data_IF_254702360392
#
_entry.id   IF_254702360392
#
_cell.length_a   1.000
_cell.length_b   1.000
_cell.length_c   1.000
_cell.angle_alpha   90.00
_cell.angle_beta   90.00
_cell.angle_gamma   90.00
#
_symmetry.space_group_name_H-M   'P 1'
#
loop_
_entity.id
_entity.type
_entity.pdbx_description
1 polymer ?
#
# COMPACT_ATOMS: atom_id res chain seq x y z
N UNK A 1 -7.13 0.51 -9.95
CA UNK A 1 -6.97 0.31 -8.63
C UNK A 1 -6.57 1.26 -8.48
N UNK A 2 -6.57 2.10 -6.95
CA UNK A 2 -5.45 2.88 -6.25
C UNK A 2 -5.05 2.11 -4.86
N UNK A 3 -4.00 2.30 -4.94
CA UNK A 3 -3.14 1.64 -4.12
C UNK A 3 -2.97 2.99 -2.68
N UNK A 4 -3.40 2.84 -1.82
CA UNK A 4 -2.87 4.02 -0.75
C UNK A 4 -1.86 3.64 0.28
N UNK A 5 -0.62 4.19 0.37
CA UNK A 5 0.60 3.08 0.90
C UNK A 5 0.56 4.23 1.98
N UNK A 6 1.01 3.79 3.46
CA UNK A 6 1.45 4.46 4.78
C UNK A 6 3.12 3.97 4.34
N UNK A 7 3.70 5.50 4.26
CA UNK A 7 4.90 5.10 3.60
C UNK A 7 6.02 4.74 4.88
N UNK A 8 6.04 5.11 6.03
CA UNK A 8 6.74 4.42 6.86
C UNK A 8 6.12 3.64 7.97
N UNK A 9 5.69 3.43 7.88
CA UNK A 9 4.67 1.80 8.49
C UNK A 9 5.29 0.76 7.82
N UNK A 10 4.93 0.94 6.07
CA UNK A 10 5.86 -0.07 5.21
C UNK A 10 7.29 -0.11 5.54
N UNK A 11 8.01 1.14 5.19
CA UNK A 11 9.64 1.14 5.44
C UNK A 11 9.86 0.27 6.59
N UNK A 12 9.42 0.33 8.00
CA UNK A 12 10.00 -0.03 8.96
C UNK A 12 9.57 -1.53 9.24
N UNK A 13 8.22 -2.05 8.80
CA UNK A 13 8.20 -3.76 8.64
C UNK A 13 9.04 -4.54 7.66
N UNK A 14 9.62 -3.58 6.89
CA UNK A 14 10.84 -3.99 5.28
C UNK A 14 11.85 -3.94 6.06
N UNK A 15 12.99 -5.09 6.48
CA UNK A 15 13.86 -4.94 7.04
C UNK A 15 15.14 -4.08 6.21
N UNK A 16 15.44 -4.31 5.03
CA UNK A 16 16.34 -3.87 3.95
C UNK A 16 15.90 -2.25 4.16
N UNK A 17 14.70 -2.03 4.17
CA UNK A 17 14.63 -0.35 4.07
C UNK A 17 14.27 0.36 5.11
N UNK A 18 14.69 -0.56 6.60
CA UNK A 18 14.21 -0.30 7.54
C UNK A 18 15.66 0.18 7.92
N UNK A 19 16.93 -0.39 7.75
CA UNK A 19 18.30 -0.29 7.60
C UNK A 19 18.48 1.27 6.62
N UNK A 20 18.22 1.17 5.88
CA UNK A 20 18.77 2.60 5.02
C UNK A 20 18.18 3.67 6.09
N UNK A 21 16.62 3.96 6.49
CA UNK A 21 15.85 4.85 7.11
C UNK A 21 16.34 5.12 7.96
N UNK A 22 16.67 4.22 8.98
CA UNK A 22 17.60 4.38 10.31
C UNK A 22 19.17 5.10 10.30
N UNK A 23 19.83 4.69 8.40
CA UNK A 23 21.06 5.88 8.42
C UNK A 23 20.55 6.53 7.78
N UNK A 24 19.52 7.14 7.11
CA UNK A 24 18.88 8.06 6.51
C UNK A 24 17.73 8.21 5.68
N UNK A 25 16.76 9.08 6.30
CA UNK A 25 15.18 9.61 6.19
C UNK A 25 14.80 9.27 4.56
N UNK A 26 16.15 9.90 4.47
CA UNK A 26 15.77 10.16 2.92
C UNK A 26 16.23 9.02 1.64
N UNK A 27 17.20 8.19 2.20
CA UNK A 27 17.69 7.12 1.49
C UNK A 27 16.42 5.64 1.86
N UNK A 28 15.43 5.67 2.71
CA UNK A 28 14.45 4.94 3.07
C UNK A 28 13.37 5.19 2.39
N UNK A 29 13.04 6.31 1.98
CA UNK A 29 12.09 6.81 0.99
C UNK A 29 12.64 6.29 -0.45
N UNK A 30 13.54 6.65 -0.91
CA UNK A 30 13.76 6.50 -2.13
C UNK A 30 13.64 4.90 -2.30
N UNK A 31 14.25 4.23 -1.52
CA UNK A 31 14.64 2.99 -1.51
C UNK A 31 12.96 2.25 -1.73
N UNK A 32 11.67 2.41 -0.82
CA UNK A 32 10.66 2.19 -1.30
C UNK A 32 10.03 2.80 -2.41
N UNK A 33 10.30 4.00 -2.39
CA UNK A 33 10.08 4.61 -3.80
C UNK A 33 10.06 3.55 -5.25
N UNK A 34 11.76 3.45 -5.15
CA UNK A 34 12.05 2.54 -6.50
C UNK A 34 11.46 1.34 -6.18
N UNK A 35 11.06 0.61 -5.11
CA UNK A 35 10.20 -0.75 -5.03
C UNK A 35 9.13 -0.83 -5.72
N UNK A 36 8.53 0.25 -5.17
CA UNK A 36 7.23 0.82 -5.99
C UNK A 36 6.73 1.02 -7.22
N UNK A 37 8.07 1.50 -7.75
CA UNK A 37 7.98 1.68 -9.24
C UNK A 37 7.96 0.34 -9.83
N UNK A 38 9.05 -0.55 -9.46
CA UNK A 38 8.81 -1.87 -10.24
C UNK A 38 7.70 -2.44 -9.96
N UNK A 39 6.77 -2.60 -8.78
CA UNK A 39 5.75 -2.84 -9.01
C UNK A 39 4.52 -2.58 -9.93
N UNK A 40 4.79 -0.99 -9.76
CA UNK A 40 3.84 -0.16 -10.21
C UNK A 40 3.76 -0.86 -12.29
N UNK A 41 4.84 -0.86 -12.73
CA UNK A 41 5.25 -1.23 -14.08
C UNK A 41 4.24 -2.17 -14.25
N UNK A 42 4.53 -3.57 -13.82
CA UNK A 42 4.47 -4.53 -13.54
C UNK A 42 2.80 -4.61 -13.62
N UNK A 43 2.26 -3.75 -12.77
CA UNK A 43 0.53 -4.39 -12.20
C UNK A 43 -0.09 -2.56 -12.44
N UNK A 44 0.22 -1.40 -13.48
CA UNK A 44 -0.07 -0.75 -13.89
C UNK A 44 -1.70 0.05 -12.61
N UNK A 45 -1.27 -0.20 -10.93
CA UNK A 45 -1.77 0.19 -10.14
C UNK A 45 -1.74 2.31 -10.18
N UNK A 46 -2.58 2.63 -9.78
CA UNK A 46 -2.52 3.97 -9.39
C UNK A 46 -1.81 3.73 -7.89
N UNK A 47 -0.68 4.62 -7.70
CA UNK A 47 -0.08 4.11 -5.97
C UNK A 47 0.46 5.54 -5.54
N UNK A 48 -0.23 5.93 -4.66
CA UNK A 48 0.01 7.18 -3.16
C UNK A 48 0.60 6.58 -2.03
N UNK A 49 1.80 7.52 -1.86
CA UNK A 49 2.66 6.58 -0.37
C UNK A 49 2.48 8.10 0.39
N UNK A 50 2.21 7.69 1.55
CA UNK A 50 1.92 9.43 2.07
C UNK A 50 2.98 8.67 3.45
N UNK A 51 3.99 10.00 3.75
CA UNK A 51 4.60 10.13 4.69
C UNK A 51 4.27 11.35 5.27
N UNK A 52 4.91 10.71 6.94
CA UNK A 52 4.41 11.90 7.87
C UNK A 52 5.85 13.20 7.95
N UNK A 53 5.32 14.22 7.67
CA UNK A 53 5.61 15.55 7.40
C UNK A 53 6.92 16.05 8.33
N UNK A 54 6.27 15.56 9.97
CA UNK A 54 6.95 15.89 10.47
C UNK A 54 8.61 15.30 10.54
N UNK A 55 8.66 14.44 10.08
CA UNK A 55 10.11 13.45 9.86
C UNK A 55 11.12 14.45 8.77
N UNK A 56 10.53 15.59 7.85
CA UNK A 56 11.08 15.64 6.67
C UNK A 56 12.05 16.98 7.32
N UNK A 57 11.44 17.60 8.39
CA UNK A 57 11.89 18.67 9.20
C UNK A 57 11.28 19.50 8.34
N UNK A 58 9.92 19.77 7.48
CA UNK A 58 9.93 21.05 6.73
C UNK A 58 8.15 21.01 7.38
N UNK A 59 7.57 22.19 6.99
CA UNK A 59 6.33 22.73 7.63
C UNK A 59 4.98 22.93 6.88
N UNK A 60 5.75 22.50 5.53
CA UNK A 60 4.72 22.54 4.20
C UNK A 60 4.53 20.77 4.22
N UNK A 61 3.20 20.70 3.67
CA UNK A 61 2.51 19.08 3.11
C UNK A 61 2.37 19.86 1.70
N UNK A 62 3.53 18.81 0.74
CA UNK A 62 3.38 18.85 -0.64
C UNK A 62 2.91 17.80 -1.10
N UNK A 63 2.71 17.36 -2.45
CA UNK A 63 2.47 16.38 -3.61
C UNK A 63 3.45 16.52 -4.12
N UNK A 64 4.06 15.21 -4.80
CA UNK A 64 5.17 15.61 -5.44
C UNK A 64 4.74 14.15 -6.45
N UNK A 65 5.37 13.77 -7.48
CA UNK A 65 4.98 12.69 -8.30
C UNK A 65 6.43 12.28 -9.14
N UNK A 66 6.81 10.73 -8.12
CA UNK A 66 7.68 10.19 -8.02
C UNK A 66 7.97 9.12 -8.94
N UNK A 67 8.30 9.34 -10.67
CA UNK A 67 8.29 8.28 -11.44
C UNK A 67 6.53 7.26 -11.90
N UNK A 68 5.88 8.56 -11.70
CA UNK A 68 4.32 7.49 -11.79
C UNK A 68 3.75 7.12 -10.51
N UNK A 69 4.62 7.19 -9.00
CA UNK A 69 4.35 7.16 -7.57
C UNK A 69 3.75 8.77 -7.15
N UNK A 70 2.53 8.83 -6.73
CA UNK A 70 2.38 10.21 -6.08
C UNK A 70 2.26 10.18 -4.68
N UNK A 71 3.15 11.18 -4.57
CA UNK A 71 4.08 10.95 -2.84
C UNK A 71 3.43 12.32 -2.02
N UNK A 72 2.54 11.80 -1.00
CA UNK A 72 1.98 13.33 -0.29
C UNK A 72 2.86 13.07 1.24
N UNK A 73 3.06 14.26 1.79
CA UNK A 73 3.80 14.51 2.89
C UNK A 73 2.58 15.05 3.62
N UNK A 74 2.01 14.71 4.87
CA UNK A 74 1.08 15.74 6.26
C UNK A 74 1.96 16.66 6.50
N UNK A 75 1.03 17.62 6.73
CA UNK A 75 0.90 19.54 6.85
C UNK A 75 1.63 19.06 8.94
N UNK A 76 2.11 20.49 9.35
CA UNK A 76 2.23 20.45 10.68
C UNK A 76 1.03 20.59 11.35
N UNK A 77 1.10 19.61 12.07
CA UNK A 77 -0.14 19.79 12.91
C UNK A 77 -1.32 18.48 12.65
N UNK A 78 -0.52 17.87 11.31
CA UNK A 78 -1.50 16.52 10.74
C UNK A 78 -0.65 15.27 10.71
N UNK A 79 -1.43 14.00 10.71
CA UNK A 79 -0.89 12.84 10.74
C UNK A 79 -1.00 12.47 9.42
N UNK A 80 -0.05 11.10 9.04
CA UNK A 80 -0.15 10.44 7.61
C UNK A 80 -1.12 9.52 7.88
N UNK A 81 -2.06 9.02 9.27
CA UNK A 81 -3.03 8.64 9.39
C UNK A 81 -4.37 9.06 8.95
N UNK A 82 -4.78 10.71 9.26
CA UNK A 82 -5.56 11.76 9.18
C UNK A 82 -5.21 12.05 6.78
N UNK A 83 -4.31 12.02 6.82
CA UNK A 83 -4.32 12.50 5.04
C UNK A 83 -5.18 10.91 4.51
N UNK A 84 -4.40 9.68 4.68
CA UNK A 84 -4.80 8.57 4.25
C UNK A 84 -6.24 8.12 4.60
N UNK A 85 -6.85 8.59 5.64
CA UNK A 85 -8.48 8.67 5.96
C UNK A 85 -9.29 9.64 4.80
N UNK A 86 -8.43 10.26 4.47
CA UNK A 86 -9.22 11.70 3.66
C UNK A 86 -8.98 11.24 1.96
N UNK A 87 -8.19 10.69 1.90
CA UNK A 87 -7.87 9.64 1.00
C UNK A 87 -8.72 8.83 0.53
N UNK A 88 -9.28 8.13 1.72
CA UNK A 88 -10.09 6.81 1.38
C UNK A 88 -11.31 6.99 1.53
N UNK A 89 -11.65 8.20 1.89
CA UNK A 89 -13.34 8.79 1.86
C UNK A 89 -13.25 9.23 0.30
N UNK A 90 -12.11 10.34 -0.29
CA UNK A 90 -12.58 10.72 -1.48
C UNK A 90 -12.23 9.44 -2.65
N UNK A 91 -12.17 8.44 -2.43
CA UNK A 91 -11.62 7.20 -3.74
C UNK A 91 -12.46 6.11 -3.28
N UNK A 92 -13.44 6.26 -2.17
CA UNK A 92 -14.75 5.17 -1.95
C UNK A 92 -13.90 3.75 -1.38
N UNK A 93 -15.06 3.01 -2.26
CA UNK A 93 -14.84 1.48 -2.01
C UNK A 93 -13.64 1.10 -3.38
N UNK A 94 -13.26 1.91 -4.32
CA UNK A 94 -11.86 1.67 -5.04
C UNK A 94 -10.35 1.36 -4.76
N UNK A 95 -10.26 1.71 -2.94
CA UNK A 95 -8.95 1.56 -3.09
C UNK A 95 -8.39 0.67 -2.36
N UNK A 96 -7.00 0.33 -2.08
CA UNK A 96 -6.92 -0.50 -1.00
C UNK A 96 -5.75 0.46 0.40
N UNK A 97 -5.88 -0.01 1.15
CA UNK A 97 -4.51 0.91 2.29
C UNK A 97 -3.87 0.00 2.33
N UNK A 98 -2.21 0.20 2.48
CA UNK A 98 -1.59 -1.03 3.08
C UNK A 98 -0.63 0.37 4.22
N UNK A 99 -1.18 -0.19 5.37
CA UNK A 99 -0.60 -0.13 6.66
C UNK A 99 -0.91 -1.46 7.63
N UNK A 100 -0.17 -1.98 8.28
CA UNK A 100 -0.53 -2.78 9.92
C UNK A 100 -0.73 -1.95 10.80
N UNK A 101 -1.13 -0.65 11.39
CA UNK A 101 -1.46 0.13 11.73
C UNK A 101 -3.18 -0.12 11.79
N UNK A 102 -4.04 -0.66 13.36
CA UNK A 102 -5.23 -0.96 13.36
C UNK A 102 -6.06 0.03 13.27
N UNK A 103 -6.00 0.69 13.99
CA UNK A 103 -6.64 2.45 13.61
C UNK A 103 -7.01 2.69 12.38
N UNK A 104 -5.60 2.79 11.21
CA UNK A 104 -5.62 3.42 9.80
C UNK A 104 -7.10 1.78 9.45
N UNK A 105 -5.87 0.52 9.78
CA UNK A 105 -7.00 -0.57 8.85
C UNK A 105 -8.55 0.18 9.56
N UNK A 106 -9.07 0.18 10.28
CA UNK A 106 -9.70 0.57 10.62
C UNK A 106 -10.97 1.33 9.79
N UNK A 107 -10.26 2.63 10.02
CA UNK A 107 -10.62 3.92 8.86
C UNK A 107 -10.37 3.25 7.25
N UNK A 108 -9.72 2.97 7.41
CA UNK A 108 -9.84 2.11 5.55
C UNK A 108 -11.54 1.30 5.25
N UNK A 109 -11.44 0.59 6.38
CA UNK A 109 -13.02 -0.14 6.29
C UNK A 109 -14.27 0.36 6.63
N UNK A 110 -13.98 1.75 7.13
CA UNK A 110 -15.14 1.98 7.62
C UNK A 110 -15.25 2.88 6.35
N UNK A 111 -14.83 3.50 5.64
CA UNK A 111 -14.64 4.29 4.28
C UNK A 111 -14.60 3.30 3.13
N UNK A 112 -15.11 1.94 2.79
CA UNK A 112 -15.04 1.30 2.36
C UNK A 112 -14.18 0.73 1.56
N UNK A 113 -12.73 1.17 1.69
CA UNK A 113 -11.73 0.85 0.88
C UNK A 113 -11.11 -1.07 1.92
N UNK A 114 -10.50 -1.61 0.97
CA UNK A 114 -9.90 -2.42 1.52
C UNK A 114 -8.82 -2.60 2.47
N UNK A 115 -8.40 -2.87 3.80
CA UNK A 115 -7.18 -2.83 4.13
C UNK A 115 -5.87 -4.05 3.72
N UNK A 116 -5.14 -3.64 3.59
CA UNK A 116 -3.93 -4.97 3.26
C UNK A 116 -2.61 -4.76 4.46
N UNK A 117 -1.88 -5.52 4.87
CA UNK A 117 -1.31 -5.68 6.36
C UNK A 117 0.22 -5.05 5.16
N UNK A 118 0.88 -4.35 5.95
CA UNK A 118 2.54 -4.17 4.91
C UNK A 118 3.09 -5.56 4.91
N UNK A 119 3.07 -7.04 5.46
CA UNK A 119 3.65 -7.52 5.19
C UNK A 119 2.86 -8.73 4.25
N UNK A 120 1.53 -8.56 4.13
CA UNK A 120 0.57 -9.01 2.86
C UNK A 120 1.16 -8.27 1.35
N UNK A 121 1.42 -6.88 1.59
CA UNK A 121 1.60 -6.46 0.53
C UNK A 121 3.46 -6.79 0.05
N UNK A 122 3.89 -7.21 0.78
CA UNK A 122 5.20 -6.91 0.55
C UNK A 122 5.68 -8.27 -0.25
N UNK A 123 4.75 -9.26 0.38
CA UNK A 123 4.83 -10.79 -0.53
C UNK A 123 4.20 -10.99 -1.35
N UNK A 124 3.16 -10.14 -1.89
CA UNK A 124 2.52 -10.00 -3.14
C UNK A 124 3.18 -8.93 -4.16
N UNK A 125 4.13 -8.17 -3.51
CA UNK A 125 5.14 -7.40 -4.59
C UNK A 125 5.97 -8.16 -5.62
N UNK A 126 6.77 -9.09 -4.12
CA UNK A 126 7.83 -10.27 -4.26
C UNK A 126 7.17 -11.87 -4.78
N UNK A 127 6.12 -11.51 -4.84
CA UNK A 127 5.19 -12.99 -5.92
C UNK A 127 4.96 -11.92 -7.34
N UNK A 128 5.03 -10.83 -7.58
CA UNK A 128 4.91 -10.16 -8.79
C UNK A 128 5.81 -10.18 -9.32
N UNK A 129 6.91 -9.70 -8.89
CA UNK A 129 8.43 -9.55 -9.00
C UNK A 129 8.57 -11.18 -9.89
N UNK A 130 8.56 -12.15 -9.02
CA UNK A 130 9.24 -13.61 -9.97
C UNK A 130 8.30 -14.22 -10.78
N UNK A 131 6.78 -13.49 -10.88
CA UNK A 131 6.52 -13.97 -11.76
C UNK A 131 6.67 -12.77 -13.63
N UNK A 132 6.97 -11.95 -13.20
CA UNK A 132 7.63 -11.09 -14.10
C UNK A 132 8.88 -10.97 -14.71
N UNK A 133 9.85 -12.24 -13.90
CA UNK A 133 11.48 -12.93 -14.21
C UNK A 133 10.99 -13.83 -14.92
N UNK A 134 9.99 -14.94 -14.55
CA UNK A 134 9.56 -16.30 -15.51
C UNK A 134 8.88 -15.98 -17.11
N UNK A 135 8.69 -15.08 -17.26
CA UNK A 135 8.22 -14.63 -18.87
C UNK A 135 6.60 -14.74 -18.58
N UNK A 136 6.45 -13.32 -18.41
CA UNK A 136 4.38 -13.77 -17.83
C UNK A 136 3.66 -14.29 -19.09
N UNK A 137 3.29 -15.51 -18.95
CA UNK A 137 2.58 -16.73 -19.38
C UNK A 137 2.15 -17.17 -18.75
N UNK A 138 1.34 -16.83 -17.89
CA UNK A 138 -0.07 -17.63 -16.90
C UNK A 138 -1.06 -16.46 -16.26
N UNK A 139 -2.11 -16.60 -17.12
CA UNK A 139 -2.75 -16.09 -16.87
C UNK A 139 -3.54 -16.80 -15.33
N UNK A 140 -3.68 -16.19 -14.25
CA UNK A 140 -4.70 -15.97 -13.37
C UNK A 140 -5.41 -17.35 -13.08
N UNK A 141 -4.70 -18.68 -12.79
CA UNK A 141 -5.32 -19.77 -12.03
C UNK A 141 -5.23 -19.46 -10.96
N UNK A 142 -6.92 -19.89 -10.43
CA UNK A 142 -6.79 -19.47 -9.01
C UNK A 142 -6.99 -20.51 -8.53
N UNK A 143 -5.50 -20.96 -7.82
CA UNK A 143 -4.96 -22.13 -6.63
C UNK A 143 -6.52 -22.57 -5.68
N UNK A 144 -6.89 -23.66 -6.17
CA UNK A 144 -8.20 -23.96 -5.08
C UNK A 144 -6.95 -24.65 -4.00
N UNK A 145 -7.36 -23.77 -3.17
CA UNK A 145 -7.39 -24.28 -1.42
C UNK A 145 -8.31 -24.90 -1.03
N UNK A 146 -7.67 -26.00 -0.64
CA UNK A 146 -8.65 -27.04 0.17
C UNK A 146 -9.94 -26.37 1.17
N UNK A 147 -11.04 -27.29 1.17
CA UNK A 147 -12.36 -27.45 1.79
C UNK A 147 -12.31 -27.15 3.14
N UNK A 148 -12.03 -25.92 3.70
CA UNK A 148 -12.74 -25.57 4.86
C UNK A 148 -14.11 -24.98 5.08
N UNK A 149 -14.59 -25.02 5.91
CA UNK A 149 -15.90 -24.76 6.36
C UNK A 149 -15.97 -23.48 5.97
N UNK A 150 -16.96 -23.34 4.96
CA UNK A 150 -17.16 -21.87 4.73
C UNK A 150 -17.95 -21.19 5.37
N UNK A 151 -17.30 -20.15 6.07
CA UNK A 151 -18.36 -19.34 6.66
C UNK A 151 -18.31 -18.19 5.62
N UNK A 152 -20.38 -18.36 5.53
CA UNK A 152 -20.76 -17.52 4.08
C UNK A 152 -20.19 -15.97 3.97
N UNK A 153 -19.30 -15.57 3.44
CA UNK A 153 -19.13 -13.84 3.62
C UNK A 153 -20.27 -13.35 2.94
N UNK A 154 -20.06 -11.58 3.94
CA UNK A 154 -21.28 -10.80 3.30
C UNK A 154 -20.67 -10.37 2.27
N UNK A 155 -21.54 -9.79 1.72
CA UNK A 155 -21.37 -8.76 0.38
C UNK A 155 -20.67 -7.98 0.04
N UNK A 156 -19.79 -7.28 1.19
CA UNK A 156 -18.45 -6.23 1.71
C UNK A 156 -17.69 -6.98 1.52
N UNK A 157 -17.05 -8.37 2.73
CA UNK A 157 -16.38 -9.08 2.56
C UNK A 157 -16.05 -9.67 0.93
N UNK A 158 -16.87 -10.50 0.54
CA UNK A 158 -16.37 -10.88 -0.94
C UNK A 158 -15.89 -9.36 -1.83
N UNK A 159 -16.35 -8.50 -1.60
CA UNK A 159 -15.84 -7.21 -2.45
C UNK A 159 -14.40 -6.83 -2.46
N UNK A 160 -14.58 -7.12 -0.87
CA UNK A 160 -12.89 -6.66 -0.31
C UNK A 160 -11.91 -7.70 -0.89
N UNK A 161 -12.44 -9.28 -0.69
CA UNK A 161 -11.82 -10.04 -0.86
C UNK A 161 -11.04 -9.98 -2.56
N UNK A 162 -12.08 -9.88 -3.24
CA UNK A 162 -12.32 -9.63 -5.12
C UNK A 162 -10.97 -8.41 -5.06
N UNK A 163 -11.11 -7.29 -4.20
CA UNK A 163 -10.10 -6.24 -4.47
C UNK A 163 -8.22 -6.61 -4.46
N UNK A 164 -8.45 -7.41 -3.34
CA UNK A 164 -7.02 -7.97 -2.87
C UNK A 164 -6.73 -8.96 -3.56
N UNK A 165 -7.36 -9.66 -4.18
CA UNK A 165 -6.60 -10.65 -5.59
C UNK A 165 -6.25 -10.07 -6.59
N UNK A 166 -6.81 -8.64 -7.08
CA UNK A 166 -5.81 -7.75 -7.90
C UNK A 166 -4.38 -7.29 -7.41
N UNK A 167 -4.52 -7.10 -6.41
CA UNK A 167 -2.87 -6.55 -5.60
C UNK A 167 -1.88 -7.70 -5.80
#
# INVERSE_FOLDING_TARGET
MWIIVDGYNLIRQWPELAMLDRADLQSGREALLQELRGYQRAKHHRITVIFDGRERGGTSGGTENAGGIGVRYSRQGETADEVIARLVAEAGDGAVVVSSDREVQAAARRHGAAPLSAEEFMTRMEAGRIAALKGGDDEDRPQKTGKGTARRLSKRERREERRLRGV
#
